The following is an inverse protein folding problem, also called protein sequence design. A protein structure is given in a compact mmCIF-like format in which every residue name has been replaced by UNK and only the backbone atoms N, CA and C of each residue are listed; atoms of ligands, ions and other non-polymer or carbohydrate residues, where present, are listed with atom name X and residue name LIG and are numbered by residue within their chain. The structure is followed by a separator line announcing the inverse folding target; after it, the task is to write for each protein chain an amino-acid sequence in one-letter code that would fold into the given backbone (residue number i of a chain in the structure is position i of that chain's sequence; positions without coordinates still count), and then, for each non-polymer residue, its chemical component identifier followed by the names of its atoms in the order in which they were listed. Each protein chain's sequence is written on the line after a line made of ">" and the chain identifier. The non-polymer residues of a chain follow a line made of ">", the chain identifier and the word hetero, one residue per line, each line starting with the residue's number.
data_IF_124152495792
#
_entry.id   IF_124152495792
#
_cell.length_a   1.000
_cell.length_b   1.000
_cell.length_c   1.000
_cell.angle_alpha   90.00
_cell.angle_beta   90.00
_cell.angle_gamma   90.00
#
_symmetry.space_group_name_H-M   'P 1'
#
loop_
_entity.id
_entity.type
_entity.pdbx_description
1 polymer ?
#
# COMPACT_ATOMS: atom_id res chain seq x y z
N UNK A 1 -2.44 -2.55 7.71
CA UNK A 1 -3.30 -1.54 6.32
C UNK A 1 -3.43 -3.30 4.81
N UNK A 2 -4.05 -3.34 4.01
CA UNK A 2 -4.02 -4.21 3.33
C UNK A 2 -4.76 -3.85 1.84
N UNK A 3 -3.77 -3.85 0.73
CA UNK A 3 -3.74 -3.14 -0.64
C UNK A 3 -4.02 -4.51 -1.59
N UNK A 4 -4.89 -3.61 -2.58
CA UNK A 4 -5.88 -4.79 -3.60
C UNK A 4 -4.26 -4.79 -4.36
N UNK A 5 -3.45 -6.66 -4.16
CA UNK A 5 -2.67 -6.98 -4.92
C UNK A 5 -3.12 -7.85 -6.11
N UNK A 6 -2.87 -7.57 -7.00
CA UNK A 6 -3.59 -8.36 -8.29
C UNK A 6 -1.82 -9.31 -8.25
N UNK A 7 -2.47 -10.95 -8.70
CA UNK A 7 -1.58 -11.84 -8.95
C UNK A 7 -0.55 -11.97 -9.61
N UNK A 8 -0.58 -10.47 -10.71
CA UNK A 8 0.40 -10.20 -11.58
C UNK A 8 1.87 -9.55 -10.52
N UNK A 9 1.43 -8.71 -9.49
CA UNK A 9 2.23 -7.88 -8.89
C UNK A 9 2.58 -8.28 -7.58
N UNK A 10 2.05 -9.49 -7.08
CA UNK A 10 2.33 -9.95 -5.94
C UNK A 10 4.10 -10.72 -6.11
N UNK A 11 3.81 -11.66 -7.24
CA UNK A 11 5.30 -12.50 -8.02
C UNK A 11 6.40 -11.61 -7.93
N UNK A 12 6.09 -10.38 -7.91
CA UNK A 12 7.38 -9.64 -7.71
C UNK A 12 7.93 -8.73 -6.31
N UNK A 13 7.01 -8.87 -5.64
CA UNK A 13 8.01 -8.48 -4.09
C UNK A 13 8.07 -9.83 -3.60
N UNK A 14 9.37 -9.31 -2.53
CA UNK A 14 10.23 -10.20 -1.88
C UNK A 14 11.05 -9.49 -0.75
N UNK A 15 10.92 -10.35 0.53
CA UNK A 15 11.58 -10.49 1.52
C UNK A 15 12.69 -8.83 1.51
N UNK A 16 13.09 -7.98 2.02
CA UNK A 16 13.24 -6.85 2.10
C UNK A 16 13.21 -5.90 1.25
N UNK A 17 12.39 -6.09 0.67
CA UNK A 17 11.55 -4.86 -0.11
C UNK A 17 10.46 -3.75 0.39
N UNK A 18 11.03 -2.49 0.18
CA UNK A 18 10.34 -1.55 1.07
C UNK A 18 8.96 -1.39 0.61
N UNK A 19 7.80 -0.86 1.45
CA UNK A 19 6.51 -0.53 0.75
C UNK A 19 6.03 0.73 1.60
N UNK A 20 5.30 1.79 0.96
CA UNK A 20 4.92 2.66 1.15
C UNK A 20 3.49 1.84 1.44
N UNK A 21 2.82 3.28 2.73
CA UNK A 21 1.75 3.23 2.93
C UNK A 21 0.86 4.35 2.35
N UNK A 22 -0.11 4.55 1.86
CA UNK A 22 -1.15 5.19 1.58
C UNK A 22 -2.32 5.48 2.10
N UNK A 23 -2.49 6.39 2.55
CA UNK A 23 -4.10 6.37 2.92
C UNK A 23 -4.90 7.20 2.49
N UNK A 24 -6.41 6.43 1.82
CA UNK A 24 -7.18 7.32 1.59
C UNK A 24 -8.14 7.32 1.91
N UNK A 25 -8.77 7.52 3.02
CA UNK A 25 -9.64 8.67 4.30
C UNK A 25 -10.22 9.64 3.80
N UNK A 26 -11.38 9.71 4.20
CA UNK A 26 -12.47 11.21 3.88
C UNK A 26 -11.48 12.50 4.48
N UNK A 27 -10.61 12.18 5.79
CA UNK A 27 -10.19 13.15 6.63
C UNK A 27 -8.79 13.58 6.14
N UNK A 28 -7.78 12.65 5.81
CA UNK A 28 -6.67 12.15 5.55
C UNK A 28 -6.45 11.48 4.32
N UNK A 29 -5.71 11.79 3.67
CA UNK A 29 -5.16 11.36 2.61
C UNK A 29 -3.58 11.58 2.08
N UNK A 30 -2.69 10.96 1.62
CA UNK A 30 -1.38 10.98 1.44
C UNK A 30 -0.24 9.69 2.38
N UNK A 31 0.81 9.36 1.77
CA UNK A 31 1.63 8.66 2.48
C UNK A 31 1.40 8.67 3.54
N UNK A 32 1.58 7.57 4.64
CA UNK A 32 1.87 7.59 6.00
C UNK A 32 2.87 7.09 6.88
N UNK A 33 3.76 6.73 6.22
CA UNK A 33 4.84 5.94 6.60
C UNK A 33 5.10 4.86 5.48
N UNK A 34 6.13 3.94 5.55
CA UNK A 34 7.11 2.67 5.42
C UNK A 34 7.03 1.56 6.34
N UNK A 35 7.46 0.58 5.39
CA UNK A 35 7.84 -0.97 6.31
C UNK A 35 8.83 -1.88 5.42
N UNK A 36 9.04 -3.21 5.98
CA UNK A 36 10.00 -3.92 4.98
C UNK A 36 9.67 -5.39 4.73
N UNK A 37 9.24 -5.66 3.95
CA UNK A 37 8.49 -7.03 3.23
C UNK A 37 9.61 -8.05 4.28
N UNK A 38 9.09 -8.76 5.08
CA UNK A 38 9.43 -9.65 5.85
C UNK A 38 9.59 -11.09 5.17
N UNK A 39 8.02 -11.55 4.70
CA UNK A 39 8.21 -12.71 4.33
C UNK A 39 7.96 -12.53 2.33
N UNK A 40 7.97 -14.30 2.04
CA UNK A 40 7.47 -14.01 0.90
C UNK A 40 6.00 -14.42 0.82
N UNK A 41 5.21 -13.63 -0.31
CA UNK A 41 3.66 -13.69 -0.41
C UNK A 41 2.89 -14.70 -0.49
N UNK A 42 2.27 -15.11 0.66
CA UNK A 42 1.67 -16.26 0.19
C UNK A 42 0.15 -15.76 0.44
N UNK A 43 -0.98 -17.68 0.24
CA UNK A 43 -2.21 -17.28 0.83
C UNK A 43 -2.42 -16.84 1.75
N UNK A 44 -3.53 -15.55 1.93
CA UNK A 44 -3.90 -15.27 2.66
C UNK A 44 -4.73 -16.52 3.54
N UNK A 45 -4.61 -16.38 5.19
CA UNK A 45 -5.43 -17.68 5.68
C UNK A 45 -6.62 -16.87 6.67
N UNK A 46 -7.27 -18.13 6.44
CA UNK A 46 -9.07 -17.40 7.17
C UNK A 46 -8.63 -16.23 8.16
N UNK A 47 -7.91 -16.61 9.07
CA UNK A 47 -7.85 -15.82 10.51
C UNK A 47 -7.37 -13.72 10.04
N UNK A 48 -6.36 -14.11 8.86
CA UNK A 48 -6.04 -12.83 8.13
C UNK A 48 -7.07 -12.16 7.36
N UNK A 49 -8.28 -12.99 6.73
CA UNK A 49 -9.27 -12.64 5.97
C UNK A 49 -10.44 -11.94 7.23
N UNK A 50 -10.55 -11.84 8.61
CA UNK A 50 -11.37 -11.37 9.43
C UNK A 50 -10.85 -10.21 9.93
N UNK A 51 -9.41 -9.38 9.60
CA UNK A 51 -9.32 -9.00 9.84
C UNK A 51 -8.88 -7.66 9.11
N UNK A 52 -9.48 -8.26 7.84
CA UNK A 52 -9.88 -7.10 6.63
C UNK A 52 -10.63 -6.09 7.10
N UNK A 53 -10.50 -4.86 6.83
CA UNK A 53 -11.05 -3.34 7.51
C UNK A 53 -11.38 -2.40 6.12
N UNK A 54 -12.89 -2.13 5.59
CA UNK A 54 -12.75 -1.36 4.39
C UNK A 54 -13.20 -1.90 2.93
N UNK A 55 -12.65 -2.57 2.71
CA UNK A 55 -12.82 -3.70 1.63
C UNK A 55 -13.17 -5.00 1.66
N UNK A 56 -14.00 -5.76 0.64
CA UNK A 56 -14.24 -7.03 1.28
C UNK A 56 -13.32 -8.36 1.18
N UNK A 57 -13.46 -9.07 2.01
CA UNK A 57 -12.10 -9.83 2.49
C UNK A 57 -11.46 -10.73 0.95
N UNK A 58 -13.06 -10.90 0.43
CA UNK A 58 -12.77 -11.73 -0.86
C UNK A 58 -12.23 -11.56 -1.71
N UNK A 59 -11.90 -9.91 -1.46
CA UNK A 59 -11.00 -9.03 -2.98
C UNK A 59 -9.25 -9.07 -3.23
N UNK A 60 -8.94 -9.92 -1.75
CA UNK A 60 -7.75 -10.28 -1.12
C UNK A 60 -7.23 -11.92 -1.21
N UNK A 61 -6.24 -12.17 -2.10
CA UNK A 61 -6.05 -13.42 -2.25
C UNK A 61 -4.44 -13.76 -1.35
N UNK A 62 -3.99 -12.82 -1.31
CA UNK A 62 -2.29 -13.30 -0.91
C UNK A 62 -2.42 -12.02 0.26
N UNK A 63 -1.36 -12.66 1.15
CA UNK A 63 -0.53 -11.43 2.29
C UNK A 63 0.98 -12.00 2.36
N UNK A 64 1.50 -10.42 3.19
CA UNK A 64 2.96 -10.76 2.77
C UNK A 64 2.41 -9.93 4.27
N UNK A 65 3.59 -10.15 5.39
CA UNK A 65 4.12 -10.20 6.30
C UNK A 65 4.94 -8.72 6.54
N UNK A 66 5.14 -7.93 7.48
CA UNK A 66 5.72 -7.04 7.30
C UNK A 66 7.05 -6.53 8.96
N UNK A 67 7.94 -6.18 8.64
CA UNK A 67 9.14 -6.39 10.15
C UNK A 67 8.82 -5.34 11.08
N UNK A 68 8.84 -3.90 10.46
CA UNK A 68 8.72 -3.00 11.27
C UNK A 68 8.43 -1.36 10.85
N UNK A 69 7.33 -1.28 11.18
CA UNK A 69 6.45 -0.15 10.31
C UNK A 69 6.55 1.03 11.03
N UNK A 70 7.56 2.18 10.07
CA UNK A 70 7.48 3.54 10.44
C UNK A 70 6.48 4.26 9.92
N UNK A 71 5.46 4.58 10.85
CA UNK A 71 4.31 5.50 11.13
C UNK A 71 5.19 6.89 11.11
N UNK A 72 4.79 7.72 10.32
CA UNK A 72 4.62 9.58 10.32
C UNK A 72 3.69 9.77 10.97
N UNK A 73 4.03 10.89 11.65
CA UNK A 73 2.99 12.18 13.13
C UNK A 73 1.61 12.76 11.85
N UNK A 74 2.25 13.12 11.25
CA UNK A 74 1.29 13.90 9.73
C UNK A 74 1.64 12.95 8.25
N UNK A 75 0.86 12.92 7.52
CA UNK A 75 0.96 11.94 6.10
C UNK A 75 1.12 12.95 5.44
N UNK A 76 2.44 12.32 4.12
CA UNK A 76 2.83 13.57 3.08
C UNK A 76 1.93 13.23 2.18
N UNK A 77 1.03 14.54 1.91
CA UNK A 77 0.35 14.61 0.44
C UNK A 77 0.88 14.11 -0.54
N UNK A 78 0.17 13.72 -1.60
CA UNK A 78 1.14 13.54 -2.87
C UNK A 78 1.34 14.73 -3.63
N UNK A 79 0.42 15.78 -3.82
CA UNK A 79 0.88 16.97 -3.80
C UNK A 79 2.29 18.01 -3.56
N UNK A 80 2.63 17.45 -2.21
CA UNK A 80 3.81 17.68 -1.76
C UNK A 80 4.94 17.09 -2.18
N UNK A 81 4.66 16.17 -2.94
CA UNK A 81 6.10 14.97 -3.79
C UNK A 81 5.85 15.22 -4.92
N UNK A 82 5.20 15.91 -5.68
CA UNK A 82 5.07 16.81 -7.21
C UNK A 82 6.29 15.67 -8.01
N UNK A 83 6.64 17.03 -8.40
CA UNK A 83 8.47 16.19 -8.70
C UNK A 83 9.45 15.73 -8.47
N UNK A 84 9.16 15.53 -7.14
CA UNK A 84 10.45 15.05 -6.52
C UNK A 84 10.13 13.49 -6.63
N UNK A 85 9.21 12.71 -7.13
CA UNK A 85 8.88 11.58 -7.32
C UNK A 85 9.13 10.85 -8.68
N UNK A 86 10.37 10.47 -9.65
CA UNK A 86 10.68 10.58 -10.51
C UNK A 86 9.60 9.28 -10.93
N UNK A 87 8.95 8.64 -10.59
CA UNK A 87 7.95 7.72 -10.68
C UNK A 87 6.69 8.38 -11.36
N UNK A 88 6.17 9.99 -10.33
CA UNK A 88 5.07 10.64 -10.95
C UNK A 88 5.59 11.29 -11.90
N UNK A 89 6.59 11.46 -12.14
CA UNK A 89 6.98 12.56 -13.37
C UNK A 89 6.38 12.05 -14.78
N UNK A 90 5.15 12.51 -15.79
CA UNK A 90 4.88 11.86 -16.81
C UNK A 90 3.54 11.17 -16.82
N UNK A 91 3.27 10.88 -15.62
CA UNK A 91 2.19 10.43 -15.54
C UNK A 91 1.09 10.38 -15.05
N UNK A 92 0.43 11.01 -15.78
CA UNK A 92 -1.33 11.72 -15.27
C UNK A 92 -1.91 10.88 -14.63
N UNK A 93 -1.97 9.74 -15.25
CA UNK A 93 -2.85 8.34 -14.85
C UNK A 93 -2.68 7.98 -12.98
N UNK A 94 -1.72 8.31 -12.56
CA UNK A 94 -1.37 8.01 -11.25
C UNK A 94 -1.94 9.01 -10.18
N UNK A 95 -1.93 10.49 -10.40
CA UNK A 95 -2.45 11.39 -9.96
C UNK A 95 -3.99 11.31 -10.05
N UNK A 96 -4.90 10.30 -10.95
CA UNK A 96 -5.92 10.50 -10.86
C UNK A 96 -6.51 8.82 -10.05
N UNK A 97 -5.61 8.20 -9.37
CA UNK A 97 -6.17 7.08 -8.65
C UNK A 97 -5.84 7.32 -7.13
N UNK A 98 -4.88 8.35 -7.30
CA UNK A 98 -4.67 8.66 -5.69
C UNK A 98 -5.54 9.57 -5.22
N UNK A 99 -6.50 10.70 -5.91
CA UNK A 99 -7.12 11.44 -6.40
C UNK A 99 -8.96 11.29 -6.18
N UNK A 100 -9.20 10.27 -6.96
CA UNK A 100 -10.94 9.80 -7.08
C UNK A 100 -11.11 8.75 -6.27
N UNK A 101 -9.99 8.23 -4.91
CA UNK A 101 -10.22 6.87 -4.37
C UNK A 101 -10.91 7.36 -2.85
#
# INVERSE_FOLDING_TARGET
>A
MVSKLTTRNVKKIKPGDYVFFYITGDYERGFGGYDVIATEPHPITPEQRFHIVGMSSEDFDYAAEFSEAIVWNKPIALEELGDKLSILKGKRSLKTHFVEA
#
